data_IF_258212669124
#
_entry.id   IF_258212669124
#
_cell.length_a   1.000
_cell.length_b   1.000
_cell.length_c   1.000
_cell.angle_alpha   90.00
_cell.angle_beta   90.00
_cell.angle_gamma   90.00
#
_symmetry.space_group_name_H-M   'P 1'
#
loop_
_entity.id
_entity.type
_entity.pdbx_description
1 polymer ?
#
# COMPACT_ATOMS: atom_id res chain seq x y z
N UNK A 1 17.70 24.39 -28.69
CA UNK A 1 18.44 23.84 -29.91
C UNK A 1 17.32 22.25 -29.38
N UNK A 2 16.23 22.51 -30.17
CA UNK A 2 15.33 21.30 -29.62
C UNK A 2 16.20 19.96 -30.33
N UNK A 3 17.02 18.74 -29.77
CA UNK A 3 17.42 17.97 -30.51
C UNK A 3 16.02 16.76 -30.66
N UNK A 4 15.64 16.88 -31.88
CA UNK A 4 14.69 15.63 -32.37
C UNK A 4 14.91 14.44 -32.52
N UNK A 5 15.30 13.66 -31.37
CA UNK A 5 15.83 12.32 -31.97
C UNK A 5 14.92 11.30 -32.75
N UNK A 6 14.20 11.75 -34.16
CA UNK A 6 13.72 10.85 -35.21
C UNK A 6 14.38 10.29 -35.62
N UNK A 7 13.99 8.91 -35.71
CA UNK A 7 15.07 7.81 -36.23
C UNK A 7 13.52 8.00 -38.31
N UNK A 8 15.01 8.16 -39.00
CA UNK A 8 14.35 8.53 -40.50
C UNK A 8 14.69 7.29 -41.03
N UNK A 9 13.39 6.68 -41.87
CA UNK A 9 14.29 5.23 -42.09
C UNK A 9 13.81 5.31 -43.70
N UNK A 10 15.26 5.46 -44.57
CA UNK A 10 15.66 5.60 -45.75
C UNK A 10 15.19 3.77 -46.33
N UNK A 11 13.82 3.49 -46.26
CA UNK A 11 14.07 2.27 -47.06
C UNK A 11 13.50 2.57 -48.36
N UNK A 12 14.77 2.08 -49.23
CA UNK A 12 14.11 0.87 -50.56
C UNK A 12 12.84 0.65 -50.41
N UNK A 13 11.86 0.56 -51.48
CA UNK A 13 10.86 0.24 -51.91
C UNK A 13 11.30 -0.88 -51.77
N UNK A 14 10.16 -1.77 -50.87
CA UNK A 14 10.33 -2.97 -50.72
C UNK A 14 10.34 -4.17 -51.44
N UNK A 15 11.15 -4.95 -51.76
CA UNK A 15 11.10 -5.88 -52.80
C UNK A 15 10.17 -7.04 -52.88
N UNK A 16 9.05 -6.89 -53.76
CA UNK A 16 8.41 -8.30 -53.95
C UNK A 16 9.32 -9.39 -53.79
N UNK A 17 8.25 -10.08 -52.42
CA UNK A 17 8.67 -11.41 -52.44
C UNK A 17 8.03 -12.28 -54.13
N UNK A 18 9.32 -12.32 -54.58
CA UNK A 18 9.79 -13.22 -55.61
C UNK A 18 9.42 -14.66 -55.63
N UNK A 19 9.18 -15.51 -55.43
CA UNK A 19 8.78 -17.23 -55.29
C UNK A 19 8.39 -17.94 -56.38
N UNK A 20 8.91 -19.48 -56.12
CA UNK A 20 8.31 -20.41 -57.71
C UNK A 20 7.18 -20.71 -56.96
N UNK A 21 6.11 -19.52 -57.05
CA UNK A 21 4.76 -20.09 -56.62
C UNK A 21 3.83 -21.19 -57.64
N UNK A 22 4.51 -20.86 -58.95
CA UNK A 22 3.44 -21.65 -60.16
C UNK A 22 4.31 -23.19 -60.03
N UNK A 23 5.33 -23.44 -59.87
CA UNK A 23 6.26 -24.16 -59.78
C UNK A 23 5.63 -25.39 -58.79
N UNK A 24 5.29 -24.70 -57.25
CA UNK A 24 5.05 -25.27 -56.34
C UNK A 24 3.38 -25.79 -56.58
N UNK A 25 3.05 -24.70 -56.74
CA UNK A 25 1.60 -25.37 -57.30
C UNK A 25 1.51 -26.45 -57.93
N UNK A 26 2.16 -26.38 -59.23
CA UNK A 26 1.91 -27.37 -60.30
C UNK A 26 2.38 -29.02 -59.14
N UNK A 27 3.78 -28.67 -58.81
CA UNK A 27 4.12 -30.18 -58.05
C UNK A 27 3.63 -30.67 -56.91
N UNK A 28 2.78 -29.49 -56.69
CA UNK A 28 1.43 -29.91 -54.81
C UNK A 28 0.46 -30.56 -56.05
N UNK A 29 -0.19 -30.38 -56.94
CA UNK A 29 -1.24 -30.46 -57.54
C UNK A 29 -1.13 -31.90 -58.03
N UNK A 30 -0.34 -32.23 -58.81
CA UNK A 30 0.35 -33.20 -59.11
C UNK A 30 0.15 -34.58 -58.00
N UNK A 31 1.10 -34.05 -57.27
CA UNK A 31 1.34 -34.60 -55.65
C UNK A 31 0.05 -35.57 -54.83
N UNK A 32 -0.82 -34.09 -55.11
CA UNK A 32 -2.38 -34.34 -54.55
C UNK A 32 -3.56 -35.01 -55.69
N UNK A 33 -3.36 -35.44 -56.75
CA UNK A 33 -3.80 -35.73 -57.70
C UNK A 33 -3.85 -37.49 -57.67
N UNK A 34 -2.51 -37.87 -56.94
CA UNK A 34 -2.82 -39.39 -56.44
C UNK A 34 -3.81 -40.01 -55.07
N UNK A 35 -4.28 -38.50 -54.66
CA UNK A 35 -4.85 -39.10 -53.36
C UNK A 35 -6.15 -38.57 -53.49
N UNK A 36 -6.40 -37.87 -54.51
CA UNK A 36 -8.19 -37.51 -55.08
C UNK A 36 -8.79 -38.44 -55.52
N UNK A 37 -10.07 -38.73 -54.28
CA UNK A 37 -11.24 -39.51 -54.69
C UNK A 37 -10.43 -41.02 -54.21
N UNK A 38 -9.39 -41.12 -53.69
CA UNK A 38 -9.12 -42.73 -53.16
C UNK A 38 -9.95 -43.14 -51.98
N UNK A 39 -10.51 -44.18 -52.30
CA UNK A 39 -11.52 -44.87 -50.76
C UNK A 39 -10.42 -46.05 -49.99
N UNK A 40 -10.52 -45.67 -48.61
CA UNK A 40 -9.82 -46.26 -47.84
C UNK A 40 -10.98 -47.32 -47.53
N UNK A 41 -10.08 -48.60 -47.17
CA UNK A 41 -11.22 -49.92 -46.52
C UNK A 41 -10.96 -49.79 -45.09
N UNK A 42 -11.18 -50.90 -44.50
CA UNK A 42 -10.33 -51.06 -43.00
C UNK A 42 -9.13 -52.12 -42.70
N UNK A 43 -8.97 -52.77 -43.63
CA UNK A 43 -7.82 -53.32 -44.33
C UNK A 43 -6.40 -52.34 -44.86
N UNK A 44 -6.84 -51.46 -45.54
CA UNK A 44 -6.10 -50.36 -45.61
C UNK A 44 -5.52 -49.15 -44.96
N UNK A 45 -6.06 -49.12 -43.69
CA UNK A 45 -6.19 -48.22 -42.59
C UNK A 45 -4.53 -47.83 -42.09
N UNK A 46 -3.96 -48.93 -42.21
CA UNK A 46 -2.36 -48.10 -42.09
C UNK A 46 -1.58 -47.09 -43.15
N UNK A 47 -1.75 -47.85 -44.29
CA UNK A 47 -1.54 -46.74 -45.69
C UNK A 47 -2.24 -45.47 -45.83
N UNK A 48 -3.66 -45.28 -45.13
CA UNK A 48 -4.38 -44.28 -45.44
C UNK A 48 -3.68 -43.53 -44.19
N UNK A 49 -2.84 -43.80 -42.52
CA UNK A 49 -2.03 -42.81 -41.91
C UNK A 49 -0.61 -42.41 -42.69
N UNK A 50 -0.42 -43.39 -43.27
CA UNK A 50 0.84 -42.89 -44.41
C UNK A 50 0.57 -41.95 -45.17
N UNK A 51 -0.27 -42.11 -45.74
CA UNK A 51 -0.69 -41.25 -46.27
C UNK A 51 -1.09 -39.71 -46.24
N UNK A 52 -1.77 -39.94 -45.27
CA UNK A 52 -2.24 -38.85 -44.47
C UNK A 52 -0.88 -37.79 -43.59
N UNK A 53 -0.31 -38.87 -43.51
CA UNK A 53 1.05 -38.36 -42.52
C UNK A 53 2.00 -37.63 -43.67
N UNK A 54 2.16 -38.21 -45.21
CA UNK A 54 2.88 -37.72 -46.02
C UNK A 54 2.49 -36.20 -46.60
N UNK A 55 0.73 -36.10 -46.86
CA UNK A 55 0.23 -34.73 -47.29
C UNK A 55 0.64 -33.62 -45.73
N UNK A 56 0.71 -34.09 -44.67
CA UNK A 56 0.81 -32.96 -43.46
C UNK A 56 1.92 -32.73 -43.32
N UNK A 57 3.16 -33.44 -44.10
CA UNK A 57 4.79 -33.36 -43.85
C UNK A 57 4.88 -32.15 -45.15
N UNK A 58 4.29 -32.04 -46.06
CA UNK A 58 4.23 -31.29 -47.49
C UNK A 58 3.21 -30.05 -46.89
N UNK A 59 1.93 -29.54 -46.24
CA UNK A 59 1.41 -29.00 -45.31
C UNK A 59 2.56 -27.97 -44.24
N UNK A 60 3.68 -28.63 -43.46
CA UNK A 60 4.64 -28.39 -43.06
C UNK A 60 5.61 -27.51 -43.68
N UNK A 61 6.19 -28.73 -44.30
CA UNK A 61 7.30 -27.53 -45.65
C UNK A 61 6.52 -26.43 -45.99
N UNK A 62 5.31 -26.06 -46.61
CA UNK A 62 5.04 -25.06 -47.43
C UNK A 62 4.93 -23.97 -45.79
N UNK A 63 4.23 -24.31 -44.45
CA UNK A 63 4.67 -23.01 -43.45
C UNK A 63 6.09 -23.08 -43.31
N UNK A 64 6.88 -23.95 -42.97
CA UNK A 64 8.47 -24.04 -42.84
C UNK A 64 9.09 -22.94 -44.14
N UNK A 65 8.90 -22.32 -45.15
CA UNK A 65 8.87 -21.68 -45.77
C UNK A 65 8.67 -20.03 -46.21
N UNK A 66 7.52 -20.22 -45.50
CA UNK A 66 6.84 -19.19 -45.11
C UNK A 66 7.72 -18.07 -43.58
N UNK A 67 7.69 -19.60 -42.59
CA UNK A 67 8.53 -18.72 -41.62
C UNK A 67 10.11 -18.15 -41.72
N UNK A 68 10.71 -18.89 -42.74
CA UNK A 68 12.34 -18.47 -42.79
C UNK A 68 11.76 -17.29 -44.06
N UNK A 69 10.96 -17.50 -44.95
CA UNK A 69 10.68 -16.09 -45.41
C UNK A 69 10.55 -14.81 -44.42
N UNK A 70 9.79 -15.14 -43.23
CA UNK A 70 9.24 -14.29 -42.93
C UNK A 70 10.83 -13.47 -41.85
N UNK A 71 11.25 -14.45 -41.17
CA UNK A 71 12.52 -14.04 -40.39
C UNK A 71 13.34 -13.57 -41.28
N UNK A 72 13.81 -13.88 -42.48
CA UNK A 72 14.66 -13.06 -43.60
C UNK A 72 14.28 -11.84 -43.55
N UNK A 73 13.02 -11.15 -43.99
CA UNK A 73 12.88 -10.19 -44.45
C UNK A 73 12.27 -9.19 -43.16
N UNK A 74 12.25 -9.41 -41.80
CA UNK A 74 12.05 -8.82 -40.42
C UNK A 74 13.29 -8.70 -39.77
N UNK A 75 14.57 -9.59 -40.15
CA UNK A 75 15.85 -9.49 -39.66
C UNK A 75 16.51 -7.86 -39.25
N UNK A 76 16.16 -7.45 -40.42
CA UNK A 76 16.83 -5.95 -40.32
C UNK A 76 15.84 -4.70 -39.42
N UNK A 77 14.59 -5.65 -39.46
CA UNK A 77 13.88 -4.48 -38.44
C UNK A 77 14.21 -5.00 -36.89
N UNK A 78 14.36 -6.35 -36.50
CA UNK A 78 14.60 -7.46 -35.70
C UNK A 78 16.61 -6.71 -35.26
N UNK A 79 16.98 -6.25 -35.88
CA UNK A 79 18.21 -5.42 -35.73
C UNK A 79 18.30 -4.38 -35.23
N UNK A 80 17.61 -3.42 -35.98
CA UNK A 80 16.89 -1.87 -35.92
C UNK A 80 16.33 -1.77 -34.06
N UNK A 81 15.17 -2.99 -33.99
CA UNK A 81 14.58 -2.17 -32.77
C UNK A 81 15.77 -2.94 -31.44
N UNK A 82 16.86 -3.62 -31.21
CA UNK A 82 18.01 -4.10 -30.86
C UNK A 82 19.08 -3.15 -30.40
N UNK A 83 18.90 -2.61 -31.56
CA UNK A 83 19.97 -0.77 -31.49
C UNK A 83 19.18 0.06 -30.69
N UNK A 84 17.66 0.18 -30.88
CA UNK A 84 17.08 1.23 -30.51
C UNK A 84 17.05 1.39 -28.91
N UNK A 85 16.46 -0.74 -28.40
CA UNK A 85 16.52 -0.66 -26.71
C UNK A 85 17.89 -0.19 -26.54
N UNK A 86 19.34 -0.65 -27.04
CA UNK A 86 20.46 0.21 -26.03
C UNK A 86 20.22 1.33 -26.19
N UNK A 87 20.22 2.29 -26.97
CA UNK A 87 20.00 3.55 -26.59
C UNK A 87 19.29 3.89 -26.08
N UNK A 88 18.18 3.30 -25.76
CA UNK A 88 16.98 3.42 -24.65
C UNK A 88 18.04 3.42 -23.14
N UNK A 89 18.19 1.65 -23.22
CA UNK A 89 18.86 1.48 -21.86
C UNK A 89 19.96 2.34 -21.68
N UNK A 90 20.75 3.39 -22.19
CA UNK A 90 21.59 4.45 -21.98
C UNK A 90 20.77 5.63 -21.40
N UNK A 91 19.27 6.07 -21.75
CA UNK A 91 18.83 7.01 -21.51
C UNK A 91 18.44 6.67 -20.28
N UNK A 92 17.83 5.80 -20.15
CA UNK A 92 17.09 5.34 -18.53
C UNK A 92 17.83 4.96 -17.36
N UNK A 93 19.59 4.69 -17.75
CA UNK A 93 20.57 4.69 -16.76
C UNK A 93 20.39 5.77 -16.36
N UNK A 94 20.64 6.86 -17.46
CA UNK A 94 21.04 8.61 -17.01
C UNK A 94 20.05 9.22 -16.16
N UNK A 95 18.44 9.10 -16.52
CA UNK A 95 17.54 9.41 -15.89
C UNK A 95 17.40 8.57 -14.78
N UNK A 96 18.17 7.20 -14.29
CA UNK A 96 17.60 6.53 -12.95
C UNK A 96 18.83 6.91 -12.19
N UNK A 97 19.68 8.28 -12.48
CA UNK A 97 21.00 8.91 -12.06
C UNK A 97 20.41 9.95 -11.77
N UNK A 98 19.71 10.58 -12.58
CA UNK A 98 19.46 11.92 -12.04
C UNK A 98 17.92 12.06 -10.60
N UNK A 99 17.12 10.65 -11.39
CA UNK A 99 16.37 10.51 -10.44
C UNK A 99 16.70 10.45 -8.93
N UNK A 100 18.07 9.22 -8.69
CA UNK A 100 18.39 9.72 -7.82
C UNK A 100 18.96 10.42 -6.89
N UNK A 101 19.14 11.51 -8.15
CA UNK A 101 20.03 12.82 -7.24
C UNK A 101 19.05 13.57 -6.68
N UNK A 102 17.92 13.63 -7.12
CA UNK A 102 16.82 14.61 -7.11
C UNK A 102 15.98 14.18 -5.77
N UNK A 103 15.92 13.04 -5.65
CA UNK A 103 15.31 12.28 -4.25
C UNK A 103 16.32 12.62 -3.11
N UNK A 104 17.64 12.66 -3.85
CA UNK A 104 18.61 12.78 -2.16
C UNK A 104 18.85 14.44 -1.80
N UNK A 105 18.31 15.03 -2.74
CA UNK A 105 18.31 16.71 -2.63
C UNK A 105 17.31 16.76 -1.75
N UNK A 106 16.07 16.42 -2.19
CA UNK A 106 14.53 16.28 -1.50
C UNK A 106 14.27 15.71 -0.03
N UNK A 107 15.41 14.83 0.27
CA UNK A 107 15.21 13.86 0.92
C UNK A 107 16.02 15.02 2.44
N UNK A 108 17.42 15.62 1.50
CA UNK A 108 17.77 16.66 2.24
C UNK A 108 17.22 17.38 3.21
N UNK A 109 16.81 18.37 2.35
CA UNK A 109 15.76 19.48 2.64
C UNK A 109 14.92 19.10 3.42
N UNK A 110 14.20 18.39 3.09
CA UNK A 110 13.10 17.62 4.68
C UNK A 110 14.00 17.24 5.57
N UNK A 111 15.12 16.74 5.73
CA UNK A 111 15.93 16.84 7.09
C UNK A 111 16.42 17.69 7.85
N UNK A 112 16.80 19.08 6.75
CA UNK A 112 17.24 20.56 7.20
C UNK A 112 16.25 21.09 7.81
N UNK A 113 14.92 20.89 7.10
CA UNK A 113 13.79 21.35 7.62
C UNK A 113 13.03 20.81 9.29
N UNK A 114 13.12 19.51 9.36
CA UNK A 114 12.95 18.72 10.48
C UNK A 114 13.98 19.25 11.58
N UNK A 115 15.46 18.91 11.38
CA UNK A 115 15.85 19.77 12.55
C UNK A 115 15.95 20.74 13.12
N UNK A 116 15.54 21.72 11.82
CA UNK A 116 15.35 23.31 12.21
C UNK A 116 14.00 23.30 13.16
N UNK A 117 12.80 22.66 13.03
CA UNK A 117 11.82 22.67 13.98
C UNK A 117 11.64 21.50 14.44
N UNK A 118 13.10 20.86 15.39
CA UNK A 118 13.58 19.69 16.14
C UNK A 118 14.20 20.32 17.51
N UNK A 119 14.97 21.67 16.85
CA UNK A 119 15.67 22.90 17.76
C UNK A 119 14.68 23.39 18.63
N UNK A 120 13.56 23.84 17.41
CA UNK A 120 12.54 25.02 18.21
C UNK A 120 11.67 24.11 19.12
N UNK A 121 11.36 22.81 18.69
CA UNK A 121 10.79 22.02 19.34
C UNK A 121 11.72 22.26 21.06
N UNK A 122 13.00 21.63 20.97
CA UNK A 122 13.39 21.24 21.95
C UNK A 122 13.96 22.63 23.10
N UNK A 123 13.74 24.10 22.12
CA UNK A 123 13.33 25.35 23.11
C UNK A 123 12.15 25.63 23.54
N UNK A 124 11.33 25.14 23.42
CA UNK A 124 9.82 25.35 23.55
C UNK A 124 9.38 24.61 24.44
N UNK A 125 9.37 23.00 24.13
CA UNK A 125 9.17 22.07 24.94
C UNK A 125 9.38 21.72 26.35
N UNK A 126 10.14 22.14 26.83
CA UNK A 126 10.91 21.96 28.62
C UNK A 126 10.66 20.57 29.00
N UNK A 127 9.79 20.82 30.01
CA UNK A 127 9.54 19.22 31.07
C UNK A 127 9.15 18.31 30.50
N UNK A 128 7.75 18.25 29.25
CA UNK A 128 7.18 17.95 28.43
C UNK A 128 8.07 16.96 27.40
N UNK A 129 9.48 16.80 26.91
CA UNK A 129 9.96 16.46 26.50
C UNK A 129 10.51 14.71 26.31
N UNK A 130 10.43 14.70 27.60
CA UNK A 130 10.11 12.93 28.12
C UNK A 130 8.87 12.50 27.82
N UNK A 131 7.71 13.44 27.98
CA UNK A 131 6.55 12.42 27.79
C UNK A 131 5.61 13.00 25.81
N UNK A 132 6.23 13.72 25.72
CA UNK A 132 5.51 14.11 24.50
C UNK A 132 6.69 14.12 23.10
N UNK A 133 7.57 12.79 22.58
CA UNK A 133 7.98 13.08 21.91
C UNK A 133 8.11 14.30 20.15
N UNK A 134 9.29 14.63 19.77
CA UNK A 134 8.76 15.37 18.56
C UNK A 134 8.25 15.09 17.35
N UNK A 135 8.62 13.85 17.17
CA UNK A 135 7.51 12.45 15.86
C UNK A 135 6.42 12.63 16.44
N UNK A 136 5.47 12.84 17.33
CA UNK A 136 4.09 13.10 17.52
C UNK A 136 3.77 14.62 17.30
N UNK A 137 4.10 15.47 17.09
CA UNK A 137 4.00 17.04 16.98
C UNK A 137 4.34 17.35 15.67
N UNK A 138 4.93 16.18 14.95
CA UNK A 138 5.88 16.85 13.19
C UNK A 138 4.76 16.21 12.63
N UNK A 139 4.24 17.19 11.67
CA UNK A 139 3.62 17.17 10.89
C UNK A 139 4.12 17.26 9.44
N UNK A 140 4.17 16.01 8.70
CA UNK A 140 4.69 15.27 7.40
C UNK A 140 4.18 16.69 6.47
N UNK A 141 3.32 17.37 6.37
CA UNK A 141 3.35 18.39 5.63
C UNK A 141 3.79 19.73 5.77
N UNK A 142 4.61 19.75 6.68
CA UNK A 142 5.80 20.79 7.47
C UNK A 142 6.47 20.89 6.48
N UNK A 143 7.00 19.23 6.11
CA UNK A 143 8.54 19.26 5.56
C UNK A 143 8.61 19.53 3.90
N UNK A 144 7.22 19.56 3.60
CA UNK A 144 7.23 19.83 2.00
C UNK A 144 7.83 21.22 1.79
N UNK A 145 8.38 21.26 0.46
CA UNK A 145 8.94 22.66 -0.20
C UNK A 145 8.28 23.72 -0.41
N UNK A 146 7.08 23.44 -0.64
CA UNK A 146 5.71 24.44 -1.00
C UNK A 146 5.66 25.41 0.57
N UNK A 147 5.60 24.35 1.82
CA UNK A 147 5.47 25.17 3.46
C UNK A 147 6.64 25.86 3.84
N UNK A 148 5.42 26.70 3.98
CA UNK A 148 6.62 27.66 4.88
C UNK A 148 7.49 27.34 6.56
N UNK A 149 8.35 27.29 6.36
CA UNK A 149 8.87 27.22 7.70
C UNK A 149 8.87 28.27 8.62
N UNK A 150 8.46 29.73 8.77
CA UNK A 150 7.69 30.19 8.95
C UNK A 150 6.50 30.18 9.98
N UNK A 151 5.69 29.07 9.37
CA UNK A 151 4.23 28.78 9.64
C UNK A 151 4.11 27.59 10.41
N UNK A 152 5.41 26.59 9.99
CA UNK A 152 5.38 24.88 10.27
C UNK A 152 6.19 25.26 11.96
N UNK A 153 7.05 26.42 12.39
CA UNK A 153 7.48 26.75 13.62
C UNK A 153 6.34 27.15 14.36
N UNK A 154 5.36 28.02 13.45
CA UNK A 154 4.03 29.04 14.59
C UNK A 154 3.02 28.02 14.82
N UNK A 155 2.94 26.63 13.85
CA UNK A 155 2.02 25.99 14.39
C UNK A 155 2.53 24.54 15.20
N UNK A 156 3.99 24.78 15.29
CA UNK A 156 4.59 23.52 16.11
C UNK A 156 4.81 24.49 17.68
N UNK A 157 4.61 25.88 17.41
CA UNK A 157 4.58 26.60 18.84
C UNK A 157 3.06 26.38 19.38
N UNK A 158 2.10 26.77 18.43
CA UNK A 158 0.90 26.80 18.90
C UNK A 158 0.57 25.13 19.21
N UNK A 159 1.09 23.93 18.90
CA UNK A 159 0.55 22.79 19.44
C UNK A 159 1.18 22.49 20.62
N UNK A 160 2.65 22.87 21.20
CA UNK A 160 3.32 22.94 22.20
C UNK A 160 2.42 24.04 23.30
N UNK A 161 1.56 24.87 23.19
CA UNK A 161 1.11 26.18 23.69
C UNK A 161 0.02 25.42 24.48
N UNK A 162 -0.92 24.86 23.23
CA UNK A 162 -2.48 24.18 23.47
C UNK A 162 -1.94 23.06 24.40
N UNK A 163 -1.17 22.01 24.56
CA UNK A 163 -0.61 20.92 25.37
C UNK A 163 -0.70 21.47 26.32
N UNK A 164 0.04 22.44 26.91
CA UNK A 164 0.12 23.24 28.38
C UNK A 164 -1.31 23.65 28.84
N UNK A 165 -2.00 24.04 27.93
CA UNK A 165 -3.07 24.82 28.49
C UNK A 165 -4.05 23.51 28.71
N UNK A 166 -3.96 22.57 28.01
CA UNK A 166 -4.70 21.46 27.81
C UNK A 166 -4.17 20.64 29.63
N UNK A 167 -3.19 20.42 29.72
CA UNK A 167 -2.42 19.83 30.79
C UNK A 167 -3.13 20.70 32.17
N UNK A 168 -3.12 22.35 32.05
CA UNK A 168 -3.19 23.28 32.88
C UNK A 168 -4.78 23.02 33.39
N UNK A 169 -5.64 22.66 32.64
CA UNK A 169 -6.99 22.19 32.17
C UNK A 169 -7.20 21.16 33.21
N UNK A 170 -6.48 20.14 32.70
CA UNK A 170 -6.59 18.99 33.50
C UNK A 170 -6.84 19.02 34.97
N UNK A 171 -5.60 19.99 35.45
CA UNK A 171 -5.32 19.90 36.62
C UNK A 171 -6.40 21.02 37.47
N UNK A 172 -6.83 21.82 37.00
CA UNK A 172 -7.62 22.22 37.72
C UNK A 172 -9.07 21.64 37.68
N UNK A 173 -9.94 20.70 36.67
CA UNK A 173 -10.85 20.33 36.82
C UNK A 173 -11.12 18.67 37.34
N UNK A 174 -10.21 18.04 37.12
CA UNK A 174 -9.75 16.40 37.37
C UNK A 174 -9.45 16.33 38.89
N UNK A 175 -9.55 17.38 39.45
CA UNK A 175 -9.38 16.84 41.25
C UNK A 175 -8.40 15.68 41.53
N UNK A 176 -8.90 14.93 42.05
CA UNK A 176 -8.53 13.68 42.96
C UNK A 176 -7.74 12.84 41.58
N UNK A 177 -8.07 13.13 40.50
CA UNK A 177 -8.25 12.19 39.49
C UNK A 177 -6.74 12.81 38.04
N UNK A 178 -6.35 13.86 38.83
CA UNK A 178 -5.32 14.49 37.90
C UNK A 178 -4.52 13.67 37.34
N UNK A 179 -3.56 12.58 37.81
CA UNK A 179 -2.89 11.54 37.46
C UNK A 179 -3.08 11.15 36.26
N UNK A 180 -4.26 10.10 36.67
CA UNK A 180 -5.13 8.87 35.75
C UNK A 180 -5.29 9.98 34.25
N UNK A 181 -6.08 10.85 34.42
CA UNK A 181 -6.69 11.66 33.24
C UNK A 181 -5.19 12.75 32.78
N UNK A 182 -4.38 13.12 33.38
CA UNK A 182 -2.75 13.12 32.32
C UNK A 182 -2.65 12.00 31.25
N UNK A 183 -2.17 10.38 32.20
CA UNK A 183 -1.74 9.63 31.24
C UNK A 183 -2.79 9.69 30.34
N UNK A 184 -3.64 9.76 30.64
CA UNK A 184 -4.72 9.87 29.37
C UNK A 184 -5.22 10.68 28.04
N UNK A 185 -4.97 11.84 28.63
CA UNK A 185 -4.09 12.83 27.97
C UNK A 185 -3.29 12.54 26.93
N UNK A 186 -2.32 12.24 27.68
CA UNK A 186 -0.73 12.48 27.20
C UNK A 186 -0.89 10.75 25.73
N UNK A 187 -1.62 9.76 26.45
CA UNK A 187 -1.99 8.70 25.27
C UNK A 187 -2.21 8.94 24.07
N UNK A 188 -3.22 10.28 23.89
CA UNK A 188 -4.22 10.67 22.80
C UNK A 188 -4.10 12.11 22.39
N UNK A 189 -3.39 12.86 23.61
CA UNK A 189 -3.50 14.64 22.98
C UNK A 189 -5.16 14.76 23.24
N UNK A 190 -5.86 14.25 24.02
CA UNK A 190 -7.51 14.60 23.62
C UNK A 190 -7.62 15.43 25.65
N UNK A 191 -8.32 15.76 25.31
CA UNK A 191 -8.88 16.68 26.56
C UNK A 191 -10.05 16.07 27.34
N UNK A 192 -10.68 16.17 25.89
CA UNK A 192 -11.97 14.59 25.80
C UNK A 192 -12.28 13.44 26.43
N UNK A 193 -10.65 12.79 25.92
CA UNK A 193 -10.52 11.55 26.43
C UNK A 193 -10.53 11.19 28.30
N UNK A 194 -9.36 12.71 28.44
CA UNK A 194 -9.32 12.59 29.95
C UNK A 194 -10.62 13.29 30.85
N UNK A 195 -11.35 14.10 30.19
CA UNK A 195 -12.76 14.53 30.88
C UNK A 195 -13.77 13.08 31.39
N UNK A 196 -13.60 11.93 30.25
CA UNK A 196 -14.39 10.93 29.68
C UNK A 196 -13.57 9.89 31.17
N UNK A 197 -12.55 10.10 31.17
CA UNK A 197 -11.71 9.19 32.40
C UNK A 197 -12.04 9.30 33.97
N UNK A 198 -12.06 10.83 33.89
CA UNK A 198 -12.48 11.60 35.31
C UNK A 198 -14.10 11.27 35.42
N UNK A 199 -15.22 11.64 34.28
CA UNK A 199 -16.20 11.32 35.12
C UNK A 199 -16.42 9.59 34.91
N UNK A 200 -15.55 8.96 34.65
CA UNK A 200 -15.98 7.44 34.73
C UNK A 200 -15.47 7.15 36.33
N UNK A 201 -14.49 7.57 36.50
CA UNK A 201 -14.00 7.33 38.11
C UNK A 201 -14.81 7.67 39.11
N UNK A 202 -15.57 9.20 38.72
CA UNK A 202 -16.64 9.79 39.75
C UNK A 202 -17.36 9.16 39.81
N UNK A 203 -18.18 8.64 38.79
CA UNK A 203 -19.65 7.95 38.88
C UNK A 203 -19.07 6.09 39.72
N UNK A 204 -17.88 5.98 39.34
CA UNK A 204 -17.25 4.55 40.18
C UNK A 204 -17.15 4.98 41.57
N UNK A 205 -16.78 6.16 42.27
CA UNK A 205 -16.60 6.45 43.28
C UNK A 205 -18.17 6.83 44.47
N UNK A 206 -18.98 7.72 43.32
CA UNK A 206 -20.56 7.83 44.14
C UNK A 206 -21.13 6.46 43.99
N UNK A 207 -21.40 5.21 43.18
CA UNK A 207 -21.57 4.14 42.78
C UNK A 207 -21.21 3.09 44.46
N UNK A 208 -20.17 3.43 44.68
CA UNK A 208 -19.49 2.72 45.96
C UNK A 208 -19.67 3.22 47.38
N UNK A 209 -20.10 4.59 46.98
CA UNK A 209 -20.64 5.12 48.40
C UNK A 209 -21.83 4.99 48.49
N UNK A 210 -22.40 4.86 47.56
CA UNK A 210 -24.15 4.62 47.63
C UNK A 210 -24.12 2.86 48.11
N UNK A 211 -22.95 2.38 47.53
CA UNK A 211 -23.14 0.92 48.14
C UNK A 211 -22.86 0.68 49.52
N UNK A 212 -21.95 1.11 49.82
CA UNK A 212 -21.42 1.53 51.19
C UNK A 212 -22.47 2.12 52.58
N UNK A 213 -22.94 3.26 51.88
CA UNK A 213 -24.65 3.54 52.77
C UNK A 213 -25.37 2.78 52.76
N UNK A 214 -25.87 1.90 51.65
CA UNK A 214 -26.69 0.88 51.63
C UNK A 214 -26.39 -0.41 52.54
N UNK A 215 -25.35 -0.45 52.46
CA UNK A 215 -24.92 -1.46 53.71
C UNK A 215 -24.75 -1.53 54.82
N UNK A 216 -24.05 -0.10 54.94
CA UNK A 216 -24.25 0.70 56.81
C UNK A 216 -25.97 0.36 57.30
N UNK A 217 -26.88 1.05 56.11
CA UNK A 217 -28.18 0.92 56.45
C UNK A 217 -28.68 0.09 56.77
N UNK A 218 -28.51 -1.11 56.04
CA UNK A 218 -28.66 -2.31 55.99
C UNK A 218 -28.51 -3.16 57.42
N UNK A 219 -27.29 -3.00 57.94
CA UNK A 219 -26.59 -3.45 59.07
C UNK A 219 -27.32 -3.12 60.30
N UNK A 220 -27.42 -1.70 60.31
CA UNK A 220 -28.39 -0.53 61.29
C UNK A 220 -29.28 -1.73 61.38
N UNK A 221 -30.79 -1.48 60.39
CA UNK A 221 -32.08 -2.41 60.24
C UNK A 221 -31.76 -3.21 61.25
N UNK A 222 -30.67 -4.44 60.46
CA UNK A 222 -30.44 -6.12 60.94
C UNK A 222 -30.37 -5.49 62.67
N UNK A 223 -29.40 -5.00 63.21
CA UNK A 223 -29.24 -4.65 64.60
C UNK A 223 -30.50 -3.92 65.46
N UNK A 224 -31.36 -3.42 64.85
CA UNK A 224 -32.70 -2.91 65.67
C UNK A 224 -33.86 -3.74 65.14
N UNK A 225 -33.76 -4.58 64.17
CA UNK A 225 -34.65 -5.66 63.93
C UNK A 225 -34.82 -6.70 65.30
N UNK A 226 -36.45 -6.69 65.78
CA UNK A 226 -36.44 -7.01 67.33
C UNK A 226 -36.51 -8.71 67.65
N UNK A 227 -35.42 -9.52 68.26
CA UNK A 227 -35.32 -10.65 68.20
C UNK A 227 -36.66 -11.30 68.53
N UNK A 228 -36.89 -11.91 68.01
CA UNK A 228 -38.12 -12.66 67.60
C UNK A 228 -37.45 -14.03 68.44
N UNK A 229 -38.15 -14.23 69.81
CA UNK A 229 -37.69 -15.54 70.94
C UNK A 229 -38.78 -16.32 70.08
N UNK A 230 -38.29 -17.65 69.61
CA UNK A 230 -39.51 -18.41 69.22
C UNK A 230 -39.80 -18.72 70.56
N UNK A 231 -41.43 -19.12 70.42
CA UNK A 231 -42.02 -19.71 71.71
C UNK A 231 -41.17 -20.61 72.38
N UNK A 232 -41.50 -20.99 73.49
CA UNK A 232 -40.43 -21.80 74.32
C UNK A 232 -41.79 -22.95 74.35
N UNK A 233 -40.98 -24.30 74.15
CA UNK A 233 -42.12 -25.38 73.87
C UNK A 233 -43.58 -25.83 74.85
N UNK A 234 -43.45 -24.66 75.82
CA UNK A 234 -44.42 -24.66 77.08
C UNK A 234 -45.73 -24.29 76.76
N UNK A 235 -45.54 -23.36 76.02
CA UNK A 235 -46.87 -22.73 75.11
C UNK A 235 -47.58 -23.60 74.01
N UNK A 236 -47.83 -25.29 73.60
CA UNK A 236 -48.31 -25.34 73.01
C UNK A 236 -49.21 -27.09 73.82
N UNK A 237 -49.69 -26.90 74.95
CA UNK A 237 -50.76 -27.32 74.95
C UNK A 237 -52.13 -26.97 75.20
#
# INVERSE_FOLDING_TARGET
MTNELTIKIQAPELPAVIWNKDDIQRNLDEMLADYKGRVYTPESIKSAKEDRAKVNSWKRQLGEGVTAARKFYLKPVEELGSAVKEMQAKCDEISGAIDAQVKAVEAAEKEEKASTLRLIYRDNIGELETLIPFERLLDSHWLNKTFAIAEAKKSLCQSIENIRSDLEFIRENCGEDVEPCTTEYLRNLSTNEAVREHNRREKSRQAQREAEAARKAAELARAAAPVIIPPTAEERE
#
